data_IF_321970743339
#
_entry.id   IF_321970743339
#
_cell.length_a   1.000
_cell.length_b   1.000
_cell.length_c   1.000
_cell.angle_alpha   90.00
_cell.angle_beta   90.00
_cell.angle_gamma   90.00
#
_symmetry.space_group_name_H-M   'P 1'
#
loop_
_entity.id
_entity.type
_entity.pdbx_description
1 polymer ?
#
# COMPACT_ATOMS: atom_id res chain seq x y z
N UNK A 1 -2.06 30.23 49.61
CA UNK A 1 -1.60 29.52 49.82
C UNK A 1 -0.83 28.84 49.42
N UNK A 2 0.67 28.34 49.70
CA UNK A 2 1.98 28.10 48.56
C UNK A 2 1.25 26.99 48.55
N UNK A 3 1.95 26.52 46.86
CA UNK A 3 1.60 25.25 46.48
C UNK A 3 2.91 24.00 47.34
N UNK A 4 2.01 23.18 47.76
CA UNK A 4 2.82 21.87 48.89
C UNK A 4 3.47 21.02 47.64
N UNK A 5 4.34 20.67 48.38
CA UNK A 5 5.61 20.23 47.63
C UNK A 5 5.03 18.64 46.40
N UNK A 6 4.07 17.79 47.04
CA UNK A 6 3.40 17.49 46.49
C UNK A 6 2.73 17.81 45.21
N UNK A 7 2.26 18.79 45.19
CA UNK A 7 1.54 19.57 43.76
C UNK A 7 2.94 19.73 42.68
N UNK A 8 4.11 20.14 43.25
CA UNK A 8 5.02 20.41 42.34
C UNK A 8 5.53 19.35 41.92
N UNK A 9 5.65 18.05 42.39
CA UNK A 9 5.83 16.58 42.75
C UNK A 9 5.09 16.01 41.30
N UNK A 10 3.85 16.66 41.95
CA UNK A 10 2.78 15.66 40.57
C UNK A 10 2.78 16.82 39.18
N UNK A 11 2.83 17.65 39.13
CA UNK A 11 3.35 18.82 37.65
C UNK A 11 4.35 18.23 37.60
N UNK A 12 5.74 18.15 38.26
CA UNK A 12 6.78 17.34 37.18
C UNK A 12 6.63 15.95 36.86
N UNK A 13 5.86 15.22 37.64
CA UNK A 13 5.94 13.90 36.49
C UNK A 13 4.62 13.83 35.67
N UNK A 14 3.62 14.87 35.96
CA UNK A 14 3.17 15.30 34.29
C UNK A 14 3.19 15.53 33.40
N UNK A 15 4.10 16.32 33.53
CA UNK A 15 5.37 16.73 32.32
C UNK A 15 6.05 16.24 32.00
N UNK A 16 7.09 14.95 32.30
CA UNK A 16 7.80 14.08 32.15
C UNK A 16 7.09 12.89 31.34
N UNK A 17 5.77 12.58 32.26
CA UNK A 17 5.01 11.89 31.26
C UNK A 17 4.70 12.25 30.16
N UNK A 18 4.32 13.00 29.62
CA UNK A 18 3.50 13.63 28.39
C UNK A 18 4.80 14.41 27.82
N UNK A 19 6.36 14.67 27.99
CA UNK A 19 7.41 14.56 27.18
C UNK A 19 7.87 13.01 26.53
N UNK A 20 7.72 12.20 27.46
CA UNK A 20 7.66 10.57 27.19
C UNK A 20 7.03 10.31 25.94
N UNK A 21 5.66 10.16 26.29
CA UNK A 21 4.57 10.43 25.37
C UNK A 21 4.69 11.16 23.84
N UNK A 22 5.37 12.18 23.59
CA UNK A 22 5.42 12.74 22.73
C UNK A 22 6.50 12.23 22.03
N UNK A 23 7.60 12.02 22.81
CA UNK A 23 8.74 11.27 21.83
C UNK A 23 8.25 9.60 21.50
N UNK A 24 7.39 8.94 22.19
CA UNK A 24 6.84 7.95 21.49
C UNK A 24 5.94 8.29 20.59
N UNK A 25 5.27 8.97 20.71
CA UNK A 25 4.20 9.09 19.18
C UNK A 25 5.45 9.88 17.98
N UNK A 26 6.37 10.96 18.10
CA UNK A 26 7.32 10.86 17.00
C UNK A 26 8.63 10.05 16.75
N UNK A 27 8.49 8.37 17.48
CA UNK A 27 8.75 7.27 17.02
C UNK A 27 7.94 6.66 16.02
N UNK A 28 6.75 6.70 16.65
CA UNK A 28 5.93 5.39 15.93
C UNK A 28 5.77 6.23 14.75
N UNK A 29 5.54 7.61 14.91
CA UNK A 29 5.05 8.73 13.23
C UNK A 29 6.65 8.29 12.61
N UNK A 30 8.03 8.25 12.93
CA UNK A 30 9.18 8.23 12.12
C UNK A 30 9.08 6.80 11.67
N UNK A 31 8.63 5.84 11.97
CA UNK A 31 8.64 4.37 11.72
C UNK A 31 7.41 4.06 10.33
N UNK A 32 6.04 4.63 10.89
CA UNK A 32 5.39 4.60 9.83
C UNK A 32 5.82 5.74 8.98
N UNK A 33 6.32 6.62 8.67
CA UNK A 33 7.09 7.17 7.62
C UNK A 33 7.68 6.20 6.49
N UNK A 34 8.64 5.63 7.72
CA UNK A 34 9.99 4.56 6.47
C UNK A 34 8.89 3.83 6.34
N UNK A 35 7.76 2.56 6.85
CA UNK A 35 7.07 1.64 6.57
C UNK A 35 6.36 2.20 5.43
N UNK A 36 5.78 3.07 4.89
CA UNK A 36 5.20 4.02 4.21
C UNK A 36 5.74 3.79 3.00
N UNK A 37 7.19 4.28 3.23
CA UNK A 37 8.04 4.12 1.85
C UNK A 37 8.80 3.63 1.30
N UNK A 38 9.00 2.53 2.07
CA UNK A 38 9.36 0.76 1.68
C UNK A 38 8.07 0.43 1.08
N UNK A 39 7.06 0.43 1.57
CA UNK A 39 5.74 -0.12 0.49
C UNK A 39 5.52 0.40 -0.68
N UNK A 40 5.67 1.80 -1.02
CA UNK A 40 5.48 2.27 -2.34
C UNK A 40 6.50 2.09 -3.22
N UNK A 41 7.68 2.20 -2.17
CA UNK A 41 9.04 1.74 -3.15
C UNK A 41 9.03 0.70 -3.84
N UNK A 42 8.61 -0.75 -3.18
CA UNK A 42 8.54 -2.12 -3.25
C UNK A 42 7.40 -2.42 -4.39
N UNK A 43 6.21 -1.32 -4.19
CA UNK A 43 4.87 -1.47 -4.82
C UNK A 43 5.20 -1.42 -6.13
N UNK A 44 5.87 0.48 -6.64
CA UNK A 44 6.17 0.76 -7.83
C UNK A 44 7.12 -0.50 -8.35
N UNK A 45 8.25 -1.04 -7.84
CA UNK A 45 9.16 -1.82 -8.65
C UNK A 45 8.47 -3.12 -8.69
N UNK A 46 7.75 -3.35 -7.98
CA UNK A 46 7.01 -4.78 -8.54
C UNK A 46 6.19 -4.73 -9.76
N UNK A 47 5.49 -3.28 -9.64
CA UNK A 47 4.65 -2.66 -11.11
C UNK A 47 5.39 -2.77 -12.24
N UNK A 48 6.45 -2.31 -12.15
CA UNK A 48 7.69 -1.95 -13.40
C UNK A 48 7.78 -3.17 -13.73
N UNK A 49 8.12 -4.44 -13.15
CA UNK A 49 8.47 -5.67 -12.87
C UNK A 49 7.53 -6.53 -14.10
N UNK A 50 6.12 -6.19 -13.30
CA UNK A 50 5.00 -6.90 -13.97
C UNK A 50 4.76 -6.41 -15.13
N UNK A 51 5.11 -5.57 -15.54
CA UNK A 51 5.00 -5.13 -17.40
C UNK A 51 5.86 -5.89 -18.21
N UNK A 52 6.87 -6.09 -17.77
CA UNK A 52 7.63 -6.97 -18.42
C UNK A 52 8.09 -9.29 -18.08
N UNK A 53 7.11 -9.01 -16.71
CA UNK A 53 7.85 -10.88 -16.39
C UNK A 53 6.26 -11.06 -15.86
N UNK A 54 5.99 -12.16 -16.69
CA UNK A 54 4.38 -12.28 -16.46
C UNK A 54 4.54 -13.36 -15.37
N UNK A 55 5.69 -13.78 -14.84
CA UNK A 55 5.86 -14.34 -13.17
C UNK A 55 4.55 -13.51 -12.26
N UNK A 56 5.85 -12.22 -12.71
CA UNK A 56 5.61 -10.79 -11.20
C UNK A 56 3.39 -9.79 -11.68
N UNK A 57 3.96 -10.59 -13.17
CA UNK A 57 2.45 -10.13 -13.36
C UNK A 57 1.04 -11.05 -12.72
N UNK A 58 0.91 -12.70 -12.86
CA UNK A 58 0.43 -13.09 -12.41
C UNK A 58 0.81 -12.92 -10.82
N UNK A 59 1.38 -12.66 -10.06
CA UNK A 59 1.64 -12.45 -8.83
C UNK A 59 0.89 -11.26 -8.12
N UNK A 60 0.76 -10.32 -9.09
CA UNK A 60 0.17 -9.12 -8.77
C UNK A 60 -1.39 -9.21 -8.72
N UNK A 61 -2.20 -9.81 -10.13
CA UNK A 61 -3.06 -10.27 -9.96
C UNK A 61 -3.89 -11.24 -9.47
N UNK A 62 -2.71 -11.84 -8.56
CA UNK A 62 -3.19 -12.96 -7.83
C UNK A 62 -3.75 -12.14 -5.98
N UNK A 63 -2.80 -11.02 -5.87
CA UNK A 63 -2.54 -10.29 -4.64
C UNK A 63 -3.77 -9.40 -4.77
N UNK A 64 -3.98 -8.95 -5.90
CA UNK A 64 -5.38 -7.81 -6.34
C UNK A 64 -6.83 -8.69 -5.81
N UNK A 65 -6.99 -10.04 -6.58
CA UNK A 65 -8.43 -10.55 -6.57
C UNK A 65 -8.72 -11.31 -5.05
N UNK A 66 -7.46 -11.17 -3.84
CA UNK A 66 -7.83 -11.66 -2.42
C UNK A 66 -7.80 -10.29 -2.13
N UNK A 67 -7.57 -9.38 -2.11
CA UNK A 67 -7.82 -8.30 -1.61
C UNK A 67 -9.61 -8.23 -0.61
N UNK A 68 -8.98 -8.47 0.52
CA UNK A 68 -10.70 -8.56 1.47
C UNK A 68 -11.56 -7.10 1.57
N UNK A 69 -10.92 -5.96 1.39
CA UNK A 69 -11.41 -4.59 1.50
C UNK A 69 -12.30 -4.74 0.20
N UNK A 70 -13.62 -3.82 0.38
CA UNK A 70 -14.38 -3.90 -1.01
C UNK A 70 -13.48 -2.64 -1.12
N UNK A 71 -13.28 -1.21 -0.93
CA UNK A 71 -12.72 0.22 -1.06
C UNK A 71 -11.29 -0.23 -1.51
N UNK A 72 -10.38 -1.29 -1.23
CA UNK A 72 -9.15 -1.83 -1.90
C UNK A 72 -9.15 -2.11 -3.15
N UNK A 73 -10.63 -2.99 -3.19
CA UNK A 73 -10.76 -3.65 -4.31
C UNK A 73 -10.96 -3.08 -5.58
N UNK A 74 -11.89 -2.04 -5.03
CA UNK A 74 -12.08 -0.71 -6.21
C UNK A 74 -11.47 0.07 -6.91
N UNK A 75 -10.09 0.82 -5.76
CA UNK A 75 -8.40 1.27 -6.19
C UNK A 75 -8.03 0.49 -7.33
N UNK A 76 -8.46 -0.49 -7.85
CA UNK A 76 -7.69 -1.24 -8.60
C UNK A 76 -8.69 -1.88 -10.47
N UNK A 77 -9.88 -1.34 -9.93
CA UNK A 77 -11.18 -1.80 -10.69
C UNK A 77 -10.97 -1.05 -11.81
N UNK A 78 -10.67 -0.14 -12.50
CA UNK A 78 -10.21 0.94 -13.56
C UNK A 78 -8.84 1.15 -14.26
N UNK A 79 -7.97 0.24 -13.21
CA UNK A 79 -6.51 0.36 -13.44
C UNK A 79 -5.77 -1.09 -14.89
N UNK A 80 -6.93 -1.53 -15.27
CA UNK A 80 -6.57 -2.64 -15.80
C UNK A 80 -5.51 -3.97 -16.15
N UNK A 81 -4.70 -3.36 -14.84
CA UNK A 81 -3.71 -4.44 -15.04
C UNK A 81 -2.40 -4.62 -15.64
N UNK A 82 -0.98 -4.96 -15.03
CA UNK A 82 -0.70 -5.09 -16.44
C UNK A 82 -0.51 -5.79 -17.18
N UNK A 83 -0.22 -4.93 -18.63
CA UNK A 83 -0.63 -6.23 -19.96
C UNK A 83 -0.74 -6.97 -19.75
N UNK A 84 -1.19 -8.11 -19.44
CA UNK A 84 -0.99 -9.58 -20.29
C UNK A 84 -1.36 -9.69 -21.92
N UNK A 85 -0.91 -9.20 -22.93
CA UNK A 85 -0.78 -8.94 -24.45
C UNK A 85 -1.61 -10.26 -24.69
N UNK A 86 -3.10 -10.20 -24.74
CA UNK A 86 -4.07 -10.73 -24.89
C UNK A 86 -3.68 -10.21 -26.28
N UNK A 87 -2.75 -10.75 -27.33
CA UNK A 87 -3.16 -11.09 -28.76
C UNK A 87 -4.11 -12.25 -28.77
N UNK A 88 -5.44 -11.29 -28.84
CA UNK A 88 -6.47 -11.99 -29.71
C UNK A 88 -6.67 -12.44 -30.53
N UNK A 89 -6.30 -13.77 -31.67
CA UNK A 89 -6.08 -13.62 -32.96
C UNK A 89 -7.54 -13.92 -33.48
N UNK A 90 -7.91 -12.76 -34.14
CA UNK A 90 -8.99 -12.48 -35.08
C UNK A 90 -9.08 -13.79 -35.33
N UNK A 91 -10.02 -14.45 -35.98
CA UNK A 91 -11.18 -15.50 -36.53
C UNK A 91 -10.99 -14.94 -38.04
N UNK A 92 -10.03 -15.49 -38.95
CA UNK A 92 -10.07 -15.20 -40.22
C UNK A 92 -11.15 -15.98 -40.77
N UNK A 93 -12.39 -14.87 -41.05
CA UNK A 93 -13.21 -15.90 -41.80
C UNK A 93 -13.26 -15.24 -43.32
N UNK A 94 -12.04 -16.21 -44.12
CA UNK A 94 -13.21 -16.53 -46.05
C UNK A 94 -13.31 -17.53 -46.01
N UNK A 95 -14.69 -17.64 -46.12
CA UNK A 95 -15.22 -18.93 -47.11
C UNK A 95 -14.83 -18.25 -48.60
N UNK A 96 -13.93 -19.13 -49.07
CA UNK A 96 -13.45 -19.34 -50.77
C UNK A 96 -15.04 -19.94 -51.06
N UNK A 97 -15.01 -19.24 -52.20
CA UNK A 97 -16.07 -18.98 -53.21
C UNK A 97 -16.07 -20.62 -53.77
N UNK A 98 -17.67 -21.31 -54.12
CA UNK A 98 -17.57 -22.07 -54.50
C UNK A 98 -18.70 -22.08 -55.99
N UNK A 99 -18.28 -22.10 -56.98
CA UNK A 99 -19.37 -22.17 -57.87
C UNK A 99 -20.01 -23.26 -58.54
#
# INVERSE_FOLDING_TARGET
MAETELERAEKRYAQAKARLQALRNREATRQRKLDTRRKVILGGALMDLAERDSGAAAMVERLVRNLSRDQDRKAFAEWGGPSSGDETPSPTSDPDGAD
#
